data_IF_112260537022
#
_entry.id   IF_112260537022
#
_cell.length_a   1.000
_cell.length_b   1.000
_cell.length_c   1.000
_cell.angle_alpha   90.00
_cell.angle_beta   90.00
_cell.angle_gamma   90.00
#
_symmetry.space_group_name_H-M   'P 1'
#
loop_
_entity.id
_entity.type
_entity.pdbx_description
1 polymer ?
#
# COMPACT_ATOMS: atom_id res chain seq x y z
N UNK A 1 -61.45 -1.67 -38.84
CA UNK A 1 -60.22 -2.37 -38.55
C UNK A 1 -59.10 -1.99 -38.48
N UNK A 2 -58.70 -1.62 -36.93
CA UNK A 2 -57.46 -0.90 -36.82
C UNK A 2 -56.37 -1.98 -36.23
N UNK A 3 -55.29 -2.72 -36.60
CA UNK A 3 -54.54 -3.11 -35.82
C UNK A 3 -53.20 -2.54 -35.14
N UNK A 4 -53.57 -3.13 -33.92
CA UNK A 4 -52.55 -2.39 -32.97
C UNK A 4 -50.99 -3.88 -32.56
N UNK A 5 -50.14 -2.96 -33.26
CA UNK A 5 -48.99 -3.76 -32.87
C UNK A 5 -48.39 -3.74 -31.56
N UNK A 6 -47.81 -4.41 -30.88
CA UNK A 6 -47.31 -4.21 -30.06
C UNK A 6 -45.79 -4.03 -29.91
N UNK A 7 -45.56 -3.13 -29.74
CA UNK A 7 -44.06 -2.53 -29.48
C UNK A 7 -43.20 -3.45 -28.04
N UNK A 8 -42.12 -4.69 -28.23
CA UNK A 8 -41.79 -5.57 -27.68
C UNK A 8 -40.25 -4.37 -26.97
N UNK A 9 -40.20 -4.01 -25.80
CA UNK A 9 -38.87 -3.26 -25.29
C UNK A 9 -38.22 -3.95 -24.85
N UNK A 10 -37.39 -4.49 -25.52
CA UNK A 10 -36.59 -5.43 -24.57
C UNK A 10 -35.06 -4.60 -23.90
N UNK A 11 -35.15 -4.88 -22.38
CA UNK A 11 -34.46 -4.55 -21.76
C UNK A 11 -33.03 -4.94 -21.72
N UNK A 12 -31.97 -4.59 -22.19
CA UNK A 12 -30.77 -5.42 -21.88
C UNK A 12 -30.49 -5.20 -21.10
N UNK A 13 -29.87 -6.06 -19.66
CA UNK A 13 -29.61 -6.34 -18.66
C UNK A 13 -28.19 -6.85 -19.05
N UNK A 14 -26.96 -5.17 -18.88
CA UNK A 14 -25.54 -5.85 -18.90
C UNK A 14 -25.44 -6.11 -17.74
N UNK A 15 -25.55 -7.43 -17.05
CA UNK A 15 -24.11 -8.05 -16.59
C UNK A 15 -23.36 -7.30 -16.41
N UNK A 16 -22.49 -6.79 -15.61
CA UNK A 16 -21.31 -6.31 -15.35
C UNK A 16 -20.28 -7.71 -14.58
N UNK A 17 -19.67 -8.58 -15.43
CA UNK A 17 -18.97 -9.73 -14.89
C UNK A 17 -17.93 -8.79 -13.48
N UNK A 18 -17.60 -8.73 -12.86
CA UNK A 18 -16.97 -8.37 -11.67
C UNK A 18 -16.34 -9.72 -11.81
N UNK A 19 -15.08 -10.02 -12.35
CA UNK A 19 -13.86 -10.74 -12.12
C UNK A 19 -13.43 -10.52 -10.79
N UNK A 20 -13.53 -12.05 -9.91
CA UNK A 20 -12.68 -12.22 -8.71
C UNK A 20 -11.73 -12.46 -9.37
N UNK A 21 -10.50 -11.47 -8.49
CA UNK A 21 -9.10 -11.83 -9.12
C UNK A 21 -8.96 -13.23 -8.68
N UNK A 22 -8.83 -13.94 -9.47
CA UNK A 22 -7.26 -15.16 -8.79
C UNK A 22 -6.49 -15.16 -8.43
N UNK A 23 -6.48 -14.92 -6.37
CA UNK A 23 -4.73 -14.28 -6.21
C UNK A 23 -3.50 -15.44 -6.63
N UNK A 24 -2.75 -15.05 -6.54
CA UNK A 24 -1.60 -15.75 -7.18
C UNK A 24 -1.78 -17.31 -6.04
N UNK A 25 -1.02 -18.35 -7.09
CA UNK A 25 -0.43 -19.42 -6.26
C UNK A 25 0.47 -19.87 -4.66
N UNK A 26 0.25 -20.36 -3.83
CA UNK A 26 1.01 -20.16 -2.49
C UNK A 26 2.60 -20.16 -3.19
N UNK A 27 2.91 -20.84 -4.20
CA UNK A 27 4.29 -21.30 -4.68
C UNK A 27 4.62 -20.17 -5.85
N UNK A 28 4.12 -19.53 -6.22
CA UNK A 28 4.29 -18.36 -7.19
C UNK A 28 4.39 -16.97 -6.10
N UNK A 29 3.78 -17.16 -4.84
CA UNK A 29 4.20 -15.84 -3.68
C UNK A 29 5.18 -16.01 -3.50
N UNK A 30 5.57 -17.31 -2.46
CA UNK A 30 6.85 -17.34 -2.37
C UNK A 30 7.83 -17.33 -3.28
N UNK A 31 7.79 -17.40 -4.60
CA UNK A 31 9.14 -17.39 -4.96
C UNK A 31 9.11 -15.79 -5.49
N UNK A 32 7.93 -15.18 -5.90
CA UNK A 32 8.41 -13.56 -6.31
C UNK A 32 8.57 -13.28 -4.88
N UNK A 33 8.06 -13.24 -3.95
CA UNK A 33 8.28 -12.23 -2.55
C UNK A 33 10.17 -12.70 -2.35
N UNK A 34 10.41 -13.74 -2.67
CA UNK A 34 11.90 -14.11 -2.23
C UNK A 34 12.86 -13.42 -3.94
N UNK A 35 12.58 -13.78 -4.94
CA UNK A 35 13.29 -12.75 -6.28
C UNK A 35 12.65 -11.47 -6.49
N UNK A 36 13.42 -10.19 -6.23
CA UNK A 36 13.15 -9.44 -6.57
C UNK A 36 12.88 -8.89 -8.43
N UNK A 37 13.55 -9.88 -8.82
CA UNK A 37 14.01 -9.92 -10.45
C UNK A 37 12.52 -11.17 -11.23
N UNK A 38 11.40 -11.82 -10.48
CA UNK A 38 10.98 -12.65 -11.06
C UNK A 38 9.68 -11.74 -11.96
N UNK A 39 9.51 -12.24 -12.82
CA UNK A 39 8.76 -11.63 -14.43
C UNK A 39 7.30 -10.90 -13.51
N UNK A 40 6.97 -11.25 -12.31
CA UNK A 40 5.64 -10.33 -11.98
C UNK A 40 6.03 -9.38 -11.67
N UNK A 41 7.38 -9.00 -11.04
CA UNK A 41 7.15 -7.24 -10.57
C UNK A 41 7.51 -6.26 -12.25
N UNK A 42 7.54 -6.93 -13.40
CA UNK A 42 7.60 -6.44 -14.86
C UNK A 42 6.05 -6.13 -14.93
N UNK A 43 4.78 -6.61 -14.62
CA UNK A 43 3.94 -7.11 -15.18
C UNK A 43 2.54 -5.71 -14.86
N UNK A 44 1.90 -4.79 -15.30
CA UNK A 44 1.74 -4.04 -15.39
C UNK A 44 -0.04 -3.89 -14.01
N UNK A 45 0.02 -3.76 -13.01
CA UNK A 45 -1.58 -3.41 -12.28
C UNK A 45 -2.45 -2.93 -13.22
N UNK A 46 -4.17 -3.01 -12.46
CA UNK A 46 -5.04 -2.94 -13.32
C UNK A 46 -5.08 -1.18 -13.01
N UNK A 47 -6.24 -0.69 -13.96
CA UNK A 47 -5.85 0.90 -14.22
C UNK A 47 -6.67 1.21 -12.43
N UNK A 48 -7.49 0.42 -11.80
CA UNK A 48 -7.63 0.88 -10.66
C UNK A 48 -7.88 -0.37 -9.90
N UNK A 49 -7.57 -0.38 -8.45
CA UNK A 49 -7.85 -1.80 -7.90
C UNK A 49 -7.93 -1.08 -6.41
N UNK A 50 -8.32 -1.59 -5.64
CA UNK A 50 -8.68 -1.55 -3.96
C UNK A 50 -7.84 -2.66 -3.71
N UNK A 51 -7.17 -1.92 -2.20
CA UNK A 51 -6.75 -2.67 -1.21
C UNK A 51 -7.17 -2.71 0.15
N UNK A 52 -7.89 -3.58 0.87
CA UNK A 52 -8.51 -4.58 2.35
C UNK A 52 -6.96 -4.13 2.77
N UNK A 53 -7.13 -3.36 4.17
CA UNK A 53 -5.85 -3.41 5.24
C UNK A 53 -6.09 -3.51 6.27
N UNK A 54 -6.34 -4.77 7.02
CA UNK A 54 -6.82 -5.33 7.78
C UNK A 54 -5.54 -5.07 9.14
N UNK A 55 -6.00 -4.28 10.05
CA UNK A 55 -4.98 -3.96 11.05
C UNK A 55 -5.42 -3.86 12.79
N UNK A 56 -4.52 -4.26 13.89
CA UNK A 56 -4.87 -4.28 15.07
C UNK A 56 -5.96 -3.32 15.64
N UNK A 57 -6.48 -2.06 15.21
CA UNK A 57 -7.20 -0.89 14.89
C UNK A 57 -8.75 -0.97 14.48
N UNK A 58 -8.90 -2.30 13.02
CA UNK A 58 -9.86 -1.97 12.27
C UNK A 58 -9.51 -1.88 10.50
N UNK A 59 -10.47 -1.90 10.07
CA UNK A 59 -10.08 -2.19 8.49
C UNK A 59 -9.97 -0.70 7.84
N UNK A 60 -9.01 -0.59 6.88
CA UNK A 60 -8.57 0.72 5.83
C UNK A 60 -8.98 -0.16 4.56
N UNK A 61 -9.60 0.83 3.99
CA UNK A 61 -9.41 0.69 2.14
C UNK A 61 -9.25 1.58 1.56
N UNK A 62 -8.05 1.05 0.67
CA UNK A 62 -7.26 2.07 0.06
C UNK A 62 -7.53 2.02 -1.65
N UNK A 63 -8.02 3.31 -2.14
CA UNK A 63 -8.56 3.18 -3.50
C UNK A 63 -7.06 3.74 -4.25
N UNK A 64 -6.65 3.15 -5.66
CA UNK A 64 -5.08 3.24 -6.30
C UNK A 64 -5.59 3.33 -7.67
N UNK A 65 -4.77 4.59 -8.27
CA UNK A 65 -5.57 4.60 -9.84
C UNK A 65 -3.92 4.82 -10.29
N UNK A 66 -3.80 3.96 -11.01
CA UNK A 66 -2.43 3.54 -11.64
C UNK A 66 -1.81 5.12 -12.46
N UNK A 67 -3.01 5.17 -12.98
CA UNK A 67 -2.28 6.89 -13.31
C UNK A 67 -1.80 7.20 -12.86
N UNK A 68 -2.43 7.65 -11.46
CA UNK A 68 -1.53 9.00 -11.07
C UNK A 68 0.02 8.71 -10.64
N UNK A 69 0.42 7.21 -10.43
CA UNK A 69 1.88 6.69 -10.07
C UNK A 69 2.13 5.70 -10.82
N UNK A 70 2.35 5.48 -12.24
CA UNK A 70 2.33 3.85 -12.70
C UNK A 70 3.43 2.79 -11.83
N UNK A 71 4.61 3.45 -12.19
CA UNK A 71 5.58 2.55 -11.36
C UNK A 71 5.56 2.18 -9.91
N UNK A 72 4.70 3.09 -9.03
CA UNK A 72 4.45 2.96 -7.32
C UNK A 72 2.96 2.24 -7.72
N UNK A 73 2.07 2.39 -8.22
CA UNK A 73 1.20 1.48 -7.91
C UNK A 73 1.40 -0.33 -8.77
N UNK A 74 2.00 -0.65 -9.81
CA UNK A 74 2.96 -1.32 -10.08
C UNK A 74 3.68 -2.28 -8.65
N UNK A 75 3.93 -1.72 -8.51
CA UNK A 75 4.96 -2.06 -7.11
C UNK A 75 4.49 -2.27 -5.98
N UNK A 76 3.05 -1.43 -5.75
CA UNK A 76 2.13 -1.61 -4.56
C UNK A 76 1.32 -3.19 -4.92
N UNK A 77 0.61 -2.88 -6.31
CA UNK A 77 -0.37 -3.64 -6.21
C UNK A 77 0.56 -5.96 -6.10
N UNK A 78 1.47 -5.62 -6.50
CA UNK A 78 2.54 -6.63 -6.82
C UNK A 78 3.06 -7.11 -4.84
N UNK A 79 3.29 -6.12 -4.17
CA UNK A 79 3.90 -6.33 -3.05
C UNK A 79 2.96 -6.87 -2.03
N UNK A 80 1.48 -6.38 -2.19
CA UNK A 80 0.04 -6.76 -1.80
C UNK A 80 -0.21 -8.35 -2.01
N UNK A 81 -0.20 -8.30 -3.81
CA UNK A 81 -0.26 -9.47 -4.24
C UNK A 81 0.37 -10.76 -3.37
N UNK A 82 1.71 -10.21 -3.22
CA UNK A 82 2.34 -11.44 -2.92
C UNK A 82 2.52 -11.52 -1.07
N UNK A 83 2.01 -10.60 -0.22
CA UNK A 83 1.71 -10.95 1.06
C UNK A 83 3.07 -10.16 1.97
N UNK A 84 3.30 -9.18 1.16
CA UNK A 84 4.87 -9.04 1.65
C UNK A 84 4.62 -7.57 2.86
N UNK A 85 3.21 -7.16 2.86
CA UNK A 85 3.30 -6.43 4.21
C UNK A 85 1.93 -6.96 5.06
N UNK A 86 1.86 -8.39 5.02
CA UNK A 86 1.27 -9.10 5.77
C UNK A 86 2.05 -9.51 7.36
N UNK A 87 1.45 -9.13 8.66
CA UNK A 87 1.90 -9.22 9.97
C UNK A 87 3.27 -7.89 9.63
N UNK A 88 3.70 -6.77 8.95
CA UNK A 88 4.13 -5.90 9.47
C UNK A 88 3.78 -4.92 10.49
N UNK A 89 4.53 -4.15 10.73
CA UNK A 89 4.07 -2.75 11.73
C UNK A 89 4.29 -1.36 11.20
N UNK A 90 3.35 -0.94 11.72
CA UNK A 90 3.48 1.10 11.49
C UNK A 90 4.20 1.24 12.80
N UNK A 91 5.54 1.47 11.80
CA UNK A 91 6.72 1.48 12.70
C UNK A 91 6.87 3.02 13.15
N UNK A 92 6.21 4.26 12.25
CA UNK A 92 6.56 5.52 12.65
C UNK A 92 4.91 6.07 12.64
N UNK A 93 4.19 6.12 13.28
CA UNK A 93 3.44 7.08 13.77
C UNK A 93 3.34 8.93 13.62
N UNK A 94 3.57 9.74 13.17
CA UNK A 94 2.93 11.16 13.99
C UNK A 94 1.81 11.33 13.49
N UNK A 95 1.36 11.48 14.78
CA UNK A 95 0.01 12.14 14.86
C UNK A 95 -0.34 13.81 14.05
N UNK A 96 -1.31 13.86 13.27
CA UNK A 96 -1.82 14.58 12.19
C UNK A 96 -0.49 14.97 11.34
N UNK A 97 -0.07 14.16 11.10
CA UNK A 97 0.67 14.01 9.87
C UNK A 97 0.90 13.35 8.91
N UNK A 98 1.42 11.45 9.25
CA UNK A 98 1.06 10.81 8.63
C UNK A 98 1.38 9.20 9.44
N UNK A 99 1.26 8.05 9.21
CA UNK A 99 1.52 6.76 9.27
C UNK A 99 2.22 6.34 8.21
N UNK A 100 3.38 5.25 8.69
CA UNK A 100 4.44 4.79 7.47
C UNK A 100 4.65 2.87 8.27
N UNK A 101 4.45 2.42 7.33
CA UNK A 101 4.55 1.20 7.34
C UNK A 101 5.19 0.42 5.84
N UNK A 102 5.73 -0.78 5.95
CA UNK A 102 6.24 -1.24 4.54
C UNK A 102 7.23 -1.77 4.60
N UNK A 103 7.74 -2.22 6.00
CA UNK A 103 9.03 -2.99 5.92
C UNK A 103 8.55 -4.11 6.51
N UNK A 104 9.16 -5.39 5.98
CA UNK A 104 8.67 -7.02 6.63
C UNK A 104 8.98 -7.01 7.42
N UNK A 105 7.87 -7.79 8.48
CA UNK A 105 8.29 -8.51 9.75
C UNK A 105 9.21 -9.23 9.40
N UNK A 106 9.33 -10.71 8.50
CA UNK A 106 10.23 -11.27 8.83
C UNK A 106 11.83 -10.66 8.30
N UNK A 107 12.56 -10.83 8.88
CA UNK A 107 14.07 -10.21 8.39
C UNK A 107 14.93 -10.55 6.99
N UNK A 108 14.55 -11.93 6.97
CA UNK A 108 15.14 -12.28 5.60
C UNK A 108 14.28 -11.88 4.27
N UNK A 109 12.82 -11.31 4.30
CA UNK A 109 12.35 -10.73 3.43
C UNK A 109 12.60 -9.21 3.43
N UNK A 110 12.53 -8.37 4.56
CA UNK A 110 13.16 -7.33 4.92
C UNK A 110 14.74 -6.70 3.95
N UNK A 111 15.45 -7.41 4.06
CA UNK A 111 16.69 -7.50 3.76
C UNK A 111 16.82 -7.75 2.10
N UNK A 112 16.27 -8.91 1.44
CA UNK A 112 16.06 -8.90 0.22
C UNK A 112 15.71 -7.81 -0.68
N UNK A 113 14.88 -6.98 -0.04
CA UNK A 113 13.75 -5.86 -0.63
C UNK A 113 14.18 -4.36 -0.10
N UNK A 114 15.39 -4.48 1.47
CA UNK A 114 15.81 -3.39 1.34
C UNK A 114 16.14 -2.11 0.42
N UNK A 115 17.25 -2.77 -0.66
CA UNK A 115 17.89 -2.17 -1.70
C UNK A 115 17.41 -2.16 -3.18
N UNK A 116 15.65 -2.86 -3.36
CA UNK A 116 15.20 -3.51 -4.24
C UNK A 116 14.61 -1.81 -4.57
N UNK A 117 15.23 -1.23 -5.47
CA UNK A 117 14.62 0.49 -5.68
C UNK A 117 14.08 0.57 -6.84
N UNK A 118 13.21 1.46 -7.54
CA UNK A 118 12.65 1.81 -8.87
C UNK A 118 12.19 3.44 -9.07
N UNK A 119 12.36 3.95 -10.21
CA UNK A 119 12.41 5.13 -10.35
C UNK A 119 11.38 5.91 -10.13
N UNK A 120 11.38 6.93 -9.86
CA UNK A 120 9.87 7.84 -9.08
C UNK A 120 9.18 8.13 -10.89
N UNK A 121 7.68 8.25 -10.39
CA UNK A 121 7.09 9.40 -11.05
C UNK A 121 6.72 9.94 -10.65
N UNK A 122 6.14 10.98 -12.14
CA UNK A 122 6.08 12.74 -11.83
C UNK A 122 4.33 12.46 -10.47
N UNK A 123 4.61 13.42 -9.90
CA UNK A 123 3.91 14.33 -9.00
C UNK A 123 2.39 14.39 -9.74
N UNK A 124 1.30 14.24 -9.62
CA UNK A 124 0.23 14.04 -10.30
C UNK A 124 -1.03 14.62 -9.63
N UNK A 125 -1.07 14.31 -8.28
CA UNK A 125 -2.05 14.67 -7.20
C UNK A 125 -1.02 14.74 -5.85
N UNK A 126 -1.77 15.87 -4.71
CA UNK A 126 -1.01 16.54 -3.98
C UNK A 126 -1.78 15.21 -2.53
N UNK A 127 0.06 15.69 -1.67
CA UNK A 127 0.10 15.31 -0.40
C UNK A 127 -0.55 15.56 0.56
N UNK A 128 -1.99 15.29 0.85
CA UNK A 128 -3.46 15.92 1.18
C UNK A 128 -4.00 14.62 2.29
N UNK A 129 -4.47 14.93 3.54
CA UNK A 129 -5.18 14.06 4.50
C UNK A 129 -5.94 12.70 3.61
N UNK A 130 -5.82 11.85 3.40
CA UNK A 130 -6.08 10.42 3.24
C UNK A 130 -5.20 9.86 1.73
N UNK A 131 -4.15 10.99 1.30
CA UNK A 131 -3.93 10.09 0.55
C UNK A 131 -2.53 9.40 0.74
N UNK A 132 -1.72 8.67 -0.18
CA UNK A 132 -0.82 7.74 0.06
C UNK A 132 0.48 7.84 -0.88
N UNK A 133 1.49 7.55 -0.45
CA UNK A 133 2.75 7.63 -1.01
C UNK A 133 3.61 6.51 -0.78
N UNK A 134 4.65 6.11 -1.88
CA UNK A 134 6.30 5.58 -1.40
C UNK A 134 6.83 6.10 -0.86
N UNK A 135 7.18 6.17 0.74
CA UNK A 135 8.83 6.71 1.45
C UNK A 135 9.78 6.64 0.38
N UNK A 136 10.53 7.65 0.63
CA UNK A 136 11.82 7.76 -0.36
C UNK A 136 12.72 8.79 0.76
N UNK A 137 14.38 8.28 0.42
CA UNK A 137 15.74 9.23 0.82
C UNK A 137 16.13 9.90 -0.15
N UNK A 138 15.80 10.01 -1.33
CA UNK A 138 16.13 11.19 -2.26
C UNK A 138 15.47 10.53 -3.28
N UNK A 139 15.77 11.11 -4.52
CA UNK A 139 15.37 10.90 -6.10
C UNK A 139 16.37 9.07 -6.34
N UNK A 140 14.83 8.18 -6.88
CA UNK A 140 14.76 7.09 -7.42
C UNK A 140 15.07 6.04 -6.55
N UNK A 141 14.88 6.37 -5.11
CA UNK A 141 15.07 5.66 -3.83
C UNK A 141 13.93 4.95 -3.34
N UNK A 142 12.97 4.86 -3.92
CA UNK A 142 11.68 3.93 -3.14
C UNK A 142 11.86 2.88 -3.09
N UNK A 143 11.74 2.03 -2.27
CA UNK A 143 11.54 0.69 -2.26
C UNK A 143 10.15 -0.03 -2.30
N UNK A 144 10.08 -0.40 -1.06
CA UNK A 144 8.31 -1.02 -0.18
C UNK A 144 7.69 -0.37 0.63
N UNK A 145 8.67 0.78 0.99
CA UNK A 145 7.69 1.52 1.94
C UNK A 145 6.71 2.62 2.01
N UNK A 146 5.68 2.69 2.61
CA UNK A 146 4.45 3.67 2.90
C UNK A 146 3.80 4.39 3.45
N UNK A 147 3.45 5.79 3.28
CA UNK A 147 3.17 6.48 4.45
C UNK A 147 1.61 7.21 3.73
N UNK A 148 1.06 7.37 4.41
CA UNK A 148 -0.33 7.27 4.51
C UNK A 148 -0.76 8.93 5.56
N UNK A 149 -0.88 10.01 4.57
CA UNK A 149 -1.16 11.31 5.58
C UNK A 149 -2.49 11.35 6.07
N UNK A 150 -2.04 11.75 7.70
CA UNK A 150 -3.52 11.84 8.70
C UNK A 150 -3.51 13.31 8.44
N UNK A 151 -2.65 14.53 7.60
CA UNK A 151 -2.98 15.92 7.97
C UNK A 151 -1.99 16.34 6.22
N UNK A 152 -2.64 17.75 6.62
CA UNK A 152 -1.63 18.27 4.54
C UNK A 152 -0.01 18.52 5.00
N UNK A 153 0.36 17.94 4.06
CA UNK A 153 1.85 17.17 3.76
C UNK A 153 1.88 18.05 2.81
N UNK A 154 1.78 18.74 1.86
CA UNK A 154 1.26 19.17 0.49
C UNK A 154 3.03 19.82 -0.02
N UNK A 155 3.47 20.24 0.52
CA UNK A 155 5.26 20.46 0.62
C UNK A 155 6.06 18.95 0.07
N UNK A 156 5.59 17.96 0.15
CA UNK A 156 6.04 16.68 -0.52
C UNK A 156 5.94 16.61 -1.87
N UNK A 157 4.95 17.47 -2.36
CA UNK A 157 4.47 17.62 -4.11
C UNK A 157 5.73 18.00 -4.20
N UNK A 158 6.66 18.67 -4.01
CA UNK A 158 7.90 19.72 -4.56
C UNK A 158 9.12 19.32 -4.03
N UNK A 159 8.92 18.07 -3.66
CA UNK A 159 9.91 16.96 -3.04
C UNK A 159 10.26 15.58 -3.54
N UNK A 160 8.89 15.67 -5.09
CA UNK A 160 8.78 14.52 -5.67
C UNK A 160 8.20 13.29 -4.92
N UNK A 161 7.57 13.47 -4.10
CA UNK A 161 6.63 12.29 -3.69
C UNK A 161 5.08 12.39 -3.93
N UNK A 162 5.03 11.45 -5.12
CA UNK A 162 3.83 11.07 -6.09
C UNK A 162 3.12 10.52 -5.11
N UNK A 163 1.48 10.78 -4.94
CA UNK A 163 0.23 9.91 -4.46
C UNK A 163 -0.12 8.50 -5.22
N UNK A 164 -0.37 7.59 -4.99
CA UNK A 164 -1.09 6.22 -5.63
C UNK A 164 -2.46 6.65 -5.49
N UNK A 165 -2.76 7.23 -5.11
CA UNK A 165 -4.52 6.76 -4.39
C UNK A 165 -4.69 7.80 -3.02
N UNK A 166 -6.19 7.38 -2.36
CA UNK A 166 -6.78 7.63 -1.12
C UNK A 166 -7.53 6.85 -0.65
N UNK A 167 -7.33 6.84 0.62
CA UNK A 167 -8.04 6.32 1.75
C UNK A 167 -9.32 6.13 1.28
N UNK A 168 -10.49 5.51 0.88
CA UNK A 168 -11.60 5.31 1.01
C UNK A 168 -12.55 5.19 2.33
N UNK A 169 -11.98 3.96 3.20
CA UNK A 169 -12.55 3.68 4.31
C UNK A 169 -11.53 3.68 5.13
N UNK A 170 -11.89 4.14 6.65
CA UNK A 170 -10.97 3.57 7.88
C UNK A 170 -9.94 4.70 8.34
N UNK A 171 -10.28 5.84 7.47
CA UNK A 171 -9.40 7.47 8.28
C UNK A 171 -9.36 7.34 9.62
N UNK A 172 -10.26 7.07 10.64
CA UNK A 172 -10.46 7.21 12.15
C UNK A 172 -9.26 5.78 12.75
N UNK A 173 -9.39 4.82 11.88
CA UNK A 173 -8.35 4.11 11.69
C UNK A 173 -7.27 3.99 12.27
N UNK A 174 -6.55 4.99 10.90
CA UNK A 174 -5.20 5.01 11.19
C UNK A 174 -5.12 6.36 12.38
N UNK A 175 -6.25 7.34 12.35
CA UNK A 175 -5.49 8.32 13.45
C UNK A 175 -5.58 7.80 14.95
N UNK A 176 -5.75 6.73 15.00
CA UNK A 176 -5.78 5.66 16.37
C UNK A 176 -4.90 4.65 16.28
N UNK A 177 -3.96 5.25 15.56
CA UNK A 177 -2.84 3.96 15.36
C UNK A 177 -2.05 4.58 16.69
N UNK A 178 -1.12 4.19 16.99
CA UNK A 178 -0.16 4.34 18.38
C UNK A 178 0.83 5.44 17.82
N UNK A 179 1.01 6.42 18.27
CA UNK A 179 2.00 7.61 17.56
C UNK A 179 2.73 7.80 19.31
N UNK A 180 2.99 7.05 20.12
CA UNK A 180 3.44 7.47 21.23
C UNK A 180 5.00 7.20 21.23
N UNK A 181 5.51 6.32 19.71
CA UNK A 181 7.17 6.41 19.96
C UNK A 181 7.36 7.33 18.85
N UNK A 182 6.23 8.27 17.95
CA UNK A 182 6.83 9.23 16.88
C UNK A 182 7.62 8.91 16.27
N UNK A 183 8.85 10.05 16.05
CA UNK A 183 10.72 9.99 15.25
C UNK A 183 11.50 9.55 16.27
N UNK A 184 11.86 9.86 17.54
CA UNK A 184 12.72 9.91 18.66
C UNK A 184 12.38 8.75 19.31
N UNK A 185 11.77 7.84 19.61
CA UNK A 185 11.36 6.71 20.40
C UNK A 185 12.52 5.50 19.57
N UNK A 186 12.80 4.86 20.35
CA UNK A 186 13.51 3.67 19.87
C UNK A 186 14.53 4.21 19.03
N UNK A 187 15.85 4.90 18.97
CA UNK A 187 16.46 5.17 17.97
C UNK A 187 15.96 5.86 16.83
N UNK A 188 14.63 6.05 16.67
CA UNK A 188 14.53 6.98 14.98
C UNK A 188 14.11 5.90 14.11
N UNK A 189 12.93 5.31 13.91
CA UNK A 189 12.23 4.49 12.71
C UNK A 189 12.50 5.37 11.80
N UNK A 190 12.70 6.44 11.70
CA UNK A 190 13.07 7.33 10.19
C UNK A 190 14.29 6.71 9.25
N UNK A 191 14.07 7.26 8.01
CA UNK A 191 15.10 6.87 7.19
C UNK A 191 16.68 7.11 8.00
N UNK A 192 17.63 6.25 7.98
CA UNK A 192 18.97 6.33 8.32
C UNK A 192 18.76 5.18 9.58
N UNK A 193 17.88 5.36 10.25
CA UNK A 193 18.08 4.26 11.52
C UNK A 193 17.09 3.10 11.42
N UNK A 194 16.63 2.67 10.56
CA UNK A 194 15.78 1.29 10.41
C UNK A 194 16.77 0.24 10.96
N UNK A 195 18.21 0.47 10.42
CA UNK A 195 19.45 -1.27 10.66
C UNK A 195 18.67 -1.93 11.48
N UNK A 196 18.33 -1.95 12.84
CA UNK A 196 17.67 -2.71 13.59
C UNK A 196 16.51 -3.57 12.87
N UNK A 197 15.83 -3.24 12.16
CA UNK A 197 14.49 -3.63 12.05
C UNK A 197 14.63 -4.05 11.02
N UNK A 198 15.60 -4.89 10.02
CA UNK A 198 15.74 -4.54 8.62
C UNK A 198 16.90 -5.80 9.11
N UNK A 199 17.15 -6.21 10.40
CA UNK A 199 18.16 -7.01 10.85
C UNK A 199 17.54 -8.25 11.67
N UNK A 200 16.69 -7.90 12.59
CA UNK A 200 15.90 -8.15 13.52
C UNK A 200 14.20 -8.63 13.19
N UNK A 201 13.41 -7.93 11.89
CA UNK A 201 12.36 -7.48 12.17
C UNK A 201 11.72 -7.18 13.12
N UNK A 202 10.18 -8.36 13.23
CA UNK A 202 9.00 -7.83 14.17
C UNK A 202 9.57 -8.83 15.72
N UNK A 203 11.15 -9.20 16.00
CA UNK A 203 11.22 -9.48 16.86
C UNK A 203 12.03 -8.48 17.77
N UNK A 204 12.34 -7.39 17.15
CA UNK A 204 13.05 -6.45 17.44
C UNK A 204 11.94 -5.43 18.35
N UNK A 205 10.89 -4.95 17.59
CA UNK A 205 9.73 -3.67 17.22
C UNK A 205 9.06 -4.47 18.41
N UNK A 206 8.56 -5.97 18.34
CA UNK A 206 7.55 -6.35 19.66
C UNK A 206 8.18 -6.40 20.61
N UNK A 207 10.12 -6.70 21.31
CA UNK A 207 10.55 -6.29 22.69
C UNK A 207 10.57 -4.41 22.83
N UNK A 208 11.02 -3.70 21.55
CA UNK A 208 11.38 -2.67 21.83
C UNK A 208 10.75 -1.41 21.59
N UNK A 209 9.17 -2.47 20.76
CA UNK A 209 8.14 -1.11 20.89
C UNK A 209 6.74 -1.75 20.96
N UNK A 210 6.45 -2.37 21.54
CA UNK A 210 5.26 -3.28 21.85
C UNK A 210 3.71 -2.68 21.87
N UNK A 211 3.88 -1.65 21.40
CA UNK A 211 2.57 -1.03 21.24
C UNK A 211 2.52 -0.16 20.06
N UNK A 212 3.69 -0.99 18.73
CA UNK A 212 2.98 -0.25 17.51
C UNK A 212 1.75 -1.38 17.21
N UNK A 213 0.93 -0.79 16.64
CA UNK A 213 -0.24 -1.29 15.95
C UNK A 213 0.36 -2.43 14.46
N UNK A 214 -0.11 -3.44 14.67
CA UNK A 214 0.29 -4.47 13.26
C UNK A 214 -0.52 -4.25 12.27
N UNK A 215 -0.50 -4.42 10.70
CA UNK A 215 -0.75 -4.52 9.96
C UNK A 215 -0.92 -6.18 9.81
N UNK A 216 -2.07 -6.69 9.87
CA UNK A 216 -2.10 -7.81 10.26
C UNK A 216 -2.28 -8.46 8.72
N UNK A 217 -2.88 -8.07 7.93
CA UNK A 217 -3.25 -8.69 6.13
C UNK A 217 -3.18 -7.32 4.89
N UNK A 218 -2.89 -7.28 4.04
CA UNK A 218 -3.66 -6.62 3.01
C UNK A 218 -3.43 -7.64 1.79
N UNK A 219 -5.08 -7.02 1.22
CA UNK A 219 -5.66 -7.66 -0.02
C UNK A 219 -5.98 -6.89 -0.95
N UNK A 220 -5.95 -7.70 -2.36
CA UNK A 220 -6.76 -7.15 -3.22
C UNK A 220 -8.26 -7.51 -3.53
N UNK A 221 -9.13 -6.43 -2.91
CA UNK A 221 -10.38 -6.52 -3.21
C UNK A 221 -11.52 -6.48 -4.36
N UNK A 222 -11.09 -5.51 -4.90
CA UNK A 222 -11.70 -5.00 -6.30
C UNK A 222 -10.36 -4.61 -7.41
N UNK A 223 -10.80 -4.77 -8.68
CA UNK A 223 -9.52 -4.60 -9.77
C UNK A 223 -10.63 -4.10 -10.88
N UNK A 224 -10.98 -3.14 -11.61
CA UNK A 224 -10.92 -2.30 -12.80
C UNK A 224 -10.01 -2.54 -13.60
N UNK A 225 -9.79 -2.84 -15.33
CA UNK A 225 -9.21 -3.03 -16.52
C UNK A 225 -9.09 -1.28 -16.91
#
# INVERSE_FOLDING_TARGET
MTRFVPLSVFIAVTTLLVAASQGLAPEERSRALHDPHDSLWSQPAPSMYRVRIETTKGIILLDVTRALAPRGADRFYHLVQVGFYDNSRFFRVISGRFAQFGIAGDPAIAKIWQNERFPDDPVKDSNVRGTFAFAMTGPDARTTQIYINTGDQSRLDAMGFAPLGKVVEGMSVIDNLYAGYGETSGGGMRAGHQGKLFEEGNAYLDRDFHLLDRLVRAEIIEERK
#
